data_IF_269544403019
#
_entry.id   IF_269544403019
#
_cell.length_a   1.000
_cell.length_b   1.000
_cell.length_c   1.000
_cell.angle_alpha   90.00
_cell.angle_beta   90.00
_cell.angle_gamma   90.00
#
_symmetry.space_group_name_H-M   'P 1'
#
loop_
_entity.id
_entity.type
_entity.pdbx_description
1 polymer ?
#
# COMPACT_ATOMS: atom_id res chain seq x y z
N UNK A 1 -21.89 7.57 -2.36
CA UNK A 1 -22.33 6.12 -2.09
C UNK A 1 -22.15 5.23 -3.71
N UNK A 2 -22.25 4.15 -3.48
CA UNK A 2 -22.20 3.06 -4.03
C UNK A 2 -23.28 2.61 -4.55
N UNK A 3 -23.06 3.30 -6.42
CA UNK A 3 -24.29 3.23 -7.26
C UNK A 3 -23.70 2.36 -8.63
N UNK A 4 -24.52 1.36 -8.83
CA UNK A 4 -24.40 0.18 -10.09
C UNK A 4 -22.72 0.01 -9.90
N UNK A 5 -22.07 -0.31 -9.39
CA UNK A 5 -21.11 -0.64 -8.94
C UNK A 5 -20.04 0.65 -8.89
N UNK A 6 -20.23 1.79 -9.31
CA UNK A 6 -19.58 2.93 -9.08
C UNK A 6 -19.39 4.00 -7.84
N UNK A 7 -18.04 4.92 -7.26
CA UNK A 7 -18.90 6.07 -6.64
C UNK A 7 -19.34 7.04 -6.95
N UNK A 8 -20.34 7.79 -6.48
CA UNK A 8 -21.28 8.44 -6.51
C UNK A 8 -21.71 9.62 -5.51
N UNK A 9 -20.85 10.96 -6.11
CA UNK A 9 -21.08 11.84 -5.15
C UNK A 9 -22.10 12.99 -5.29
N UNK A 10 -23.26 12.81 -4.23
CA UNK A 10 -24.34 13.20 -4.15
C UNK A 10 -24.48 14.09 -3.59
N UNK A 11 -25.06 15.75 -4.13
CA UNK A 11 -25.43 17.25 -3.69
C UNK A 11 -26.62 17.16 -3.62
N UNK A 12 -26.85 18.54 -2.99
CA UNK A 12 -28.54 19.00 -3.02
C UNK A 12 -27.69 20.53 -2.52
N UNK A 13 -28.37 21.55 -3.80
CA UNK A 13 -28.00 23.25 -3.82
C UNK A 13 -29.54 23.19 -3.05
N UNK A 14 -29.42 25.05 -2.86
CA UNK A 14 -30.37 25.24 -1.71
C UNK A 14 -31.77 25.46 -2.65
N UNK A 15 -31.68 25.10 -3.93
CA UNK A 15 -32.72 25.66 -4.74
C UNK A 15 -33.01 23.87 -4.84
N UNK A 16 -32.87 22.92 -3.91
CA UNK A 16 -33.28 21.58 -4.29
C UNK A 16 -32.66 20.78 -5.40
N UNK A 17 -32.20 21.02 -6.23
CA UNK A 17 -31.40 20.44 -7.14
C UNK A 17 -30.67 19.73 -6.77
N UNK A 18 -30.48 17.84 -7.50
CA UNK A 18 -29.76 17.12 -7.02
C UNK A 18 -28.37 16.76 -7.86
N UNK A 19 -27.28 17.45 -7.43
CA UNK A 19 -26.47 16.93 -8.67
C UNK A 19 -25.56 15.14 -8.71
N UNK A 20 -25.58 14.80 -9.00
CA UNK A 20 -24.81 13.10 -8.98
C UNK A 20 -23.54 13.33 -10.37
N UNK A 21 -22.18 13.14 -8.93
CA UNK A 21 -21.21 12.92 -9.87
C UNK A 21 -20.27 11.75 -9.80
N UNK A 22 -19.58 10.93 -10.83
CA UNK A 22 -19.18 9.63 -11.11
C UNK A 22 -17.99 10.01 -10.78
N UNK A 23 -17.23 9.24 -9.76
CA UNK A 23 -15.88 9.44 -8.97
C UNK A 23 -15.20 8.29 -9.16
N UNK A 24 -16.05 7.71 -10.01
CA UNK A 24 -15.04 6.02 -10.43
C UNK A 24 -14.96 6.32 -11.94
N UNK A 25 -13.91 6.53 -12.39
CA UNK A 25 -13.92 6.71 -13.87
C UNK A 25 -12.60 5.85 -14.83
N UNK A 26 -11.99 5.61 -14.25
CA UNK A 26 -10.28 4.72 -13.58
C UNK A 26 -10.35 3.79 -12.91
N UNK A 27 -10.02 2.66 -13.27
CA UNK A 27 -9.38 1.53 -12.60
C UNK A 27 -8.74 2.43 -11.11
N UNK A 28 -8.10 3.26 -11.36
CA UNK A 28 -7.30 3.57 -10.04
C UNK A 28 -7.82 4.50 -9.31
N UNK A 29 -9.28 4.88 -9.90
CA UNK A 29 -10.31 5.80 -9.11
C UNK A 29 -10.80 4.68 -7.54
N UNK A 30 -10.42 3.48 -7.16
CA UNK A 30 -10.57 2.81 -6.36
C UNK A 30 -9.36 2.47 -5.45
N UNK A 31 -8.42 3.43 -5.72
CA UNK A 31 -7.22 3.01 -4.61
C UNK A 31 -7.92 4.48 -4.03
N UNK A 32 -7.25 4.54 -2.61
CA UNK A 32 -7.21 5.45 -1.71
C UNK A 32 -6.04 5.54 -1.24
N UNK A 33 -4.71 4.45 -1.23
CA UNK A 33 -3.80 4.63 -0.71
C UNK A 33 -2.83 3.42 -1.19
N UNK A 34 -1.10 3.73 -1.42
CA UNK A 34 -0.21 2.74 -1.90
C UNK A 34 0.88 2.87 -1.44
N UNK A 35 1.34 2.20 -0.77
CA UNK A 35 2.77 2.51 -0.42
C UNK A 35 3.77 1.37 -1.41
N UNK A 36 5.55 1.23 -0.93
CA UNK A 36 6.53 0.84 -1.95
C UNK A 36 7.65 0.83 -0.27
N UNK A 37 7.74 -0.77 0.02
CA UNK A 37 8.98 -0.91 0.48
C UNK A 37 10.10 -1.80 -0.80
N UNK A 38 11.12 -1.10 -1.12
CA UNK A 38 11.91 -0.72 -2.04
C UNK A 38 13.23 -2.19 -2.01
N UNK A 39 13.00 -2.76 -0.59
CA UNK A 39 13.83 -4.08 -0.02
C UNK A 39 13.27 -4.72 0.81
N UNK A 40 12.26 -5.71 0.85
CA UNK A 40 11.27 -5.79 1.87
C UNK A 40 11.83 -6.78 2.42
N UNK A 41 12.98 -7.76 2.18
CA UNK A 41 13.52 -8.78 2.86
C UNK A 41 14.85 -8.35 3.58
N UNK A 42 14.93 -7.00 4.25
CA UNK A 42 16.08 -6.49 4.49
C UNK A 42 15.88 -6.54 6.33
N UNK A 43 14.48 -6.40 6.29
CA UNK A 43 14.00 -6.17 8.25
C UNK A 43 13.44 -7.27 8.44
N UNK A 44 14.16 -8.54 9.03
CA UNK A 44 13.25 -9.86 9.47
C UNK A 44 12.40 -9.36 10.69
N UNK A 45 11.16 -9.62 10.59
CA UNK A 45 10.23 -9.65 11.72
C UNK A 45 10.34 -10.36 13.10
N UNK A 46 10.87 -9.52 14.53
CA UNK A 46 11.85 -10.54 15.60
C UNK A 46 10.38 -10.55 16.00
N UNK A 47 10.21 -11.35 17.17
CA UNK A 47 9.38 -11.25 18.33
C UNK A 47 9.99 -12.10 19.51
N UNK A 48 9.97 -11.73 20.85
CA UNK A 48 10.14 -12.02 22.15
C UNK A 48 8.86 -13.14 22.43
N UNK A 49 9.15 -14.18 22.52
CA UNK A 49 8.87 -15.61 23.01
C UNK A 49 9.40 -15.78 24.50
N UNK A 50 8.38 -16.25 25.51
CA UNK A 50 9.31 -16.78 26.63
C UNK A 50 9.30 -18.49 26.55
N UNK A 51 10.45 -18.61 27.08
CA UNK A 51 10.59 -19.93 27.31
C UNK A 51 9.75 -20.96 28.32
N UNK A 52 8.92 -22.00 28.31
CA UNK A 52 8.06 -22.62 28.91
C UNK A 52 8.53 -23.48 30.28
N UNK A 53 9.68 -23.79 29.64
CA UNK A 53 11.13 -24.52 30.63
C UNK A 53 11.85 -24.07 31.08
N UNK A 54 13.07 -23.28 31.01
CA UNK A 54 13.36 -22.04 31.42
C UNK A 54 12.99 -20.80 32.15
N UNK A 55 12.13 -20.08 31.63
CA UNK A 55 11.40 -19.03 31.79
C UNK A 55 12.02 -17.47 31.00
N UNK A 56 13.02 -18.00 30.56
CA UNK A 56 13.92 -17.15 29.97
C UNK A 56 13.10 -16.40 28.54
N UNK A 57 13.38 -15.15 28.16
CA UNK A 57 13.01 -14.94 26.76
C UNK A 57 14.21 -14.77 25.96
N UNK A 58 13.56 -15.30 24.71
CA UNK A 58 14.22 -15.34 23.24
C UNK A 58 13.69 -14.76 22.13
N UNK A 59 14.65 -14.43 21.40
CA UNK A 59 14.43 -13.41 19.96
C UNK A 59 14.51 -14.40 19.49
N UNK A 60 12.80 -14.24 18.44
CA UNK A 60 12.91 -15.18 17.28
C UNK A 60 12.00 -14.60 16.06
N UNK A 61 12.47 -15.08 15.11
CA UNK A 61 12.44 -14.64 14.21
C UNK A 61 11.23 -15.63 13.35
N UNK A 62 9.93 -14.76 12.92
CA UNK A 62 8.44 -15.22 12.75
C UNK A 62 8.78 -16.11 11.79
N UNK A 63 9.84 -15.78 10.27
CA UNK A 63 9.51 -16.09 9.35
C UNK A 63 9.14 -14.91 8.34
N UNK A 64 8.62 -14.52 8.91
CA UNK A 64 7.93 -13.15 8.33
C UNK A 64 9.01 -11.71 8.16
N UNK A 65 8.81 -11.08 7.00
CA UNK A 65 10.15 -9.85 7.03
C UNK A 65 8.90 -8.25 7.44
N UNK A 66 9.36 -7.20 8.44
CA UNK A 66 8.95 -6.28 8.45
C UNK A 66 8.66 -5.44 7.15
N UNK A 67 7.41 -4.51 6.56
CA UNK A 67 7.15 -4.30 5.81
C UNK A 67 7.73 -2.55 6.22
N UNK A 68 8.94 -1.74 5.27
CA UNK A 68 9.47 -0.44 6.07
C UNK A 68 8.60 0.47 5.68
N UNK A 69 7.81 0.43 4.85
CA UNK A 69 7.11 1.84 4.15
C UNK A 69 7.81 3.12 3.49
N UNK A 70 8.72 2.78 2.62
CA UNK A 70 9.57 4.09 2.26
C UNK A 70 9.33 5.15 1.52
N UNK A 71 8.39 4.66 0.91
CA UNK A 71 7.33 5.77 0.05
C UNK A 71 5.62 5.15 -0.26
N UNK A 72 5.24 6.35 -0.16
CA UNK A 72 3.46 6.17 -0.31
C UNK A 72 3.20 7.55 -0.93
N UNK A 73 1.52 7.39 -1.29
CA UNK A 73 0.99 8.37 -1.82
C UNK A 73 -0.74 7.65 -1.29
N UNK A 74 -1.17 9.03 -1.24
CA UNK A 74 -2.62 8.98 -0.57
C UNK A 74 -3.81 9.73 -0.97
N UNK A 75 -4.59 9.55 -1.56
CA UNK A 75 -5.98 11.10 -1.56
C UNK A 75 -6.24 11.37 -0.72
N UNK A 76 -7.06 12.27 -0.27
CA UNK A 76 -7.75 13.33 0.44
C UNK A 76 -9.31 13.19 0.10
N UNK A 77 -9.81 13.87 1.00
CA UNK A 77 -11.05 14.10 0.87
C UNK A 77 -11.02 15.31 -0.13
N UNK A 78 -10.68 16.28 0.12
CA UNK A 78 -9.89 17.59 -0.86
C UNK A 78 -9.05 17.17 -1.72
N UNK A 79 -8.25 16.75 -1.77
CA UNK A 79 -7.39 16.10 -3.02
C UNK A 79 -7.43 14.88 -3.64
N UNK A 80 -8.27 14.89 -4.83
CA UNK A 80 -7.90 13.05 -5.10
C UNK A 80 -7.34 12.63 -6.21
N UNK A 81 -6.20 13.56 -6.19
CA UNK A 81 -5.47 12.88 -7.43
C UNK A 81 -4.30 11.87 -6.59
N UNK A 82 -3.90 11.05 -7.03
CA UNK A 82 -2.95 9.63 -6.65
C UNK A 82 -1.60 9.52 -7.80
N UNK A 83 -0.48 9.99 -7.01
CA UNK A 83 0.89 9.34 -7.19
C UNK A 83 0.57 8.58 -8.13
N UNK A 84 1.03 7.80 -9.14
CA UNK A 84 1.06 6.75 -9.92
C UNK A 84 2.73 6.09 -9.55
N UNK A 85 3.58 6.97 -9.48
CA UNK A 85 4.53 7.12 -9.93
C UNK A 85 5.66 7.16 -8.10
N UNK A 86 6.49 6.28 -7.77
CA UNK A 86 7.13 6.45 -6.59
C UNK A 86 8.25 7.12 -7.22
N UNK A 87 8.92 7.83 -6.00
CA UNK A 87 10.49 8.15 -5.93
C UNK A 87 11.03 7.32 -6.78
N UNK A 88 12.49 7.59 -7.17
CA UNK A 88 13.44 6.92 -8.11
C UNK A 88 14.35 6.57 -6.38
N UNK A 89 14.73 5.20 -6.42
CA UNK A 89 15.34 5.02 -4.68
C UNK A 89 16.94 4.60 -5.88
N UNK A 90 18.03 5.10 -5.60
CA UNK A 90 19.32 4.72 -5.56
C UNK A 90 19.71 3.25 -4.62
N UNK A 91 20.42 2.56 -5.44
CA UNK A 91 20.55 0.86 -5.20
C UNK A 91 21.41 0.62 -5.42
N UNK A 92 22.16 -0.13 -4.74
CA UNK A 92 23.44 -1.64 -5.19
C UNK A 92 22.85 -2.32 -6.40
N UNK A 93 24.05 -2.69 -7.58
CA UNK A 93 23.39 -3.58 -8.40
C UNK A 93 22.93 -4.74 -7.42
N UNK A 94 22.01 -5.80 -7.86
CA UNK A 94 21.94 -7.24 -7.27
C UNK A 94 20.78 -7.32 -7.43
N UNK A 95 20.17 -8.45 -7.03
CA UNK A 95 18.22 -9.28 -6.54
C UNK A 95 17.56 -8.49 -5.48
N UNK A 96 16.51 -8.26 -5.52
CA UNK A 96 15.88 -7.35 -4.21
C UNK A 96 14.33 -7.80 -4.61
N UNK A 97 13.84 -8.07 -3.40
CA UNK A 97 12.32 -7.71 -3.58
C UNK A 97 11.35 -6.33 -3.33
N UNK A 98 11.00 -6.09 -4.03
CA UNK A 98 10.04 -4.77 -4.04
C UNK A 98 8.89 -5.17 -3.70
N UNK A 99 8.57 -4.95 -2.04
CA UNK A 99 6.72 -4.91 -2.00
C UNK A 99 5.90 -3.31 -2.11
N UNK A 100 4.97 -3.77 -2.77
CA UNK A 100 3.57 -2.99 -3.20
C UNK A 100 2.78 -3.41 -2.42
N UNK A 101 2.16 -1.95 -1.69
CA UNK A 101 0.89 -2.81 -0.94
C UNK A 101 0.10 -1.41 -1.34
N UNK A 102 -1.33 -1.98 -1.43
CA UNK A 102 -2.57 -1.09 -2.03
C UNK A 102 -3.60 -1.45 -1.25
N UNK A 103 -4.24 -0.33 -0.80
CA UNK A 103 -5.54 -0.06 0.16
C UNK A 103 -6.66 0.73 -0.74
N UNK A 104 -7.92 -0.33 -1.25
CA UNK A 104 -8.87 0.28 -1.96
C UNK A 104 -9.53 1.33 -1.17
N UNK A 105 -10.87 2.53 -1.57
CA UNK A 105 -11.92 3.04 -1.30
C UNK A 105 -12.36 2.39 0.06
N UNK A 106 -12.64 1.04 0.17
CA UNK A 106 -13.48 0.30 1.02
C UNK A 106 -12.16 -0.13 2.32
N UNK A 107 -11.16 -0.01 2.14
CA UNK A 107 -10.31 -0.20 3.43
C UNK A 107 -9.72 -1.31 3.15
N UNK A 108 -9.75 -2.10 2.11
CA UNK A 108 -9.26 -3.30 2.11
C UNK A 108 -7.13 -3.40 1.27
N UNK A 109 -7.04 -4.20 2.15
CA UNK A 109 -5.21 -3.78 1.50
C UNK A 109 -4.99 -4.81 0.66
N UNK A 110 -4.19 -5.42 -0.37
CA UNK A 110 -3.51 -6.22 -0.86
C UNK A 110 -2.10 -5.64 -0.77
N UNK A 111 -1.29 -6.94 -0.71
CA UNK A 111 0.40 -6.39 -1.24
C UNK A 111 0.95 -7.82 -2.14
N UNK A 112 1.69 -7.25 -3.09
CA UNK A 112 2.42 -8.03 -4.29
C UNK A 112 3.97 -7.65 -3.71
N UNK A 113 4.71 -8.40 -3.98
CA UNK A 113 6.38 -8.73 -3.97
C UNK A 113 6.62 -9.07 -5.13
N UNK A 114 7.30 -8.03 -5.57
CA UNK A 114 8.39 -8.14 -7.42
C UNK A 114 9.41 -7.84 -7.05
N UNK A 115 10.53 -9.15 -7.91
CA UNK A 115 11.53 -9.23 -7.69
C UNK A 115 12.23 -8.85 -8.45
N UNK A 116 13.23 -7.72 -8.85
CA UNK A 116 13.94 -7.05 -9.44
C UNK A 116 15.44 -7.71 -9.39
N UNK A 117 15.94 -7.63 -10.47
CA UNK A 117 17.42 -7.37 -10.59
C UNK A 117 17.87 -6.02 -11.39
N UNK A 118 18.74 -5.20 -10.45
CA UNK A 118 19.54 -4.25 -10.56
C UNK A 118 20.84 -4.39 -10.80
N UNK A 119 21.00 -3.63 -12.35
CA UNK A 119 22.61 -3.75 -12.57
C UNK A 119 22.98 -4.93 -14.02
N UNK A 120 21.96 -5.90 -13.65
CA UNK A 120 21.74 -6.91 -14.75
C UNK A 120 22.00 -6.69 -15.97
N UNK A 121 22.91 -7.45 -17.29
CA UNK A 121 22.91 -6.88 -18.24
C UNK A 121 21.32 -8.24 -19.05
N UNK A 122 20.46 -7.49 -19.71
CA UNK A 122 19.47 -8.21 -20.66
C UNK A 122 19.79 -9.61 -21.66
#
# INVERSE_FOLDING_TARGET
MVDKGQIVKVSRDKNGIVRREVLTKNWTDWIDYWSVDFDFENKREIIRVQNAESGEWEEVWTGDYIFENEWQSFRTKKDRKLELKSVSQEVVPGRRKVAVKVVDIFGNDTMTIIEITVGGKK
#
